data_IF_427354823172
#
_entry.id   IF_427354823172
#
_cell.length_a   1.000
_cell.length_b   1.000
_cell.length_c   1.000
_cell.angle_alpha   90.00
_cell.angle_beta   90.00
_cell.angle_gamma   90.00
#
_symmetry.space_group_name_H-M   'P 1'
#
loop_
_entity.id
_entity.type
_entity.pdbx_description
1 polymer ?
#
# COMPACT_ATOMS: atom_id res chain seq x y z
N UNK A 1 12.63 6.31 -6.44
CA UNK A 1 11.95 5.68 -6.73
C UNK A 1 12.79 4.54 -7.97
N UNK A 2 13.75 3.48 -7.69
CA UNK A 2 14.70 2.68 -8.77
C UNK A 2 13.59 1.96 -9.39
N UNK A 3 12.92 2.27 -10.14
CA UNK A 3 12.11 2.34 -11.14
C UNK A 3 12.32 2.18 -12.61
N UNK A 4 12.33 1.33 -13.45
CA UNK A 4 12.83 1.53 -14.77
C UNK A 4 11.87 2.45 -15.38
N UNK A 5 12.12 3.55 -16.30
CA UNK A 5 11.06 4.68 -17.08
C UNK A 5 9.94 3.84 -18.13
N UNK A 6 10.40 2.54 -18.94
CA UNK A 6 9.23 1.82 -19.13
C UNK A 6 8.33 1.41 -18.06
N UNK A 7 8.34 0.94 -17.14
CA UNK A 7 7.47 0.27 -16.22
C UNK A 7 6.71 1.47 -15.22
N UNK A 8 7.37 2.36 -15.35
CA UNK A 8 6.63 3.57 -14.94
C UNK A 8 5.71 4.33 -15.56
N UNK A 9 6.09 4.07 -17.03
CA UNK A 9 5.53 4.51 -18.00
C UNK A 9 3.53 3.35 -17.94
N UNK A 10 4.11 2.07 -18.18
CA UNK A 10 3.14 1.29 -17.88
C UNK A 10 2.61 1.41 -16.92
N UNK A 11 2.33 1.83 -15.81
CA UNK A 11 1.38 1.86 -14.32
C UNK A 11 0.93 2.83 -14.54
N UNK A 12 1.43 3.83 -15.07
CA UNK A 12 0.80 5.18 -14.98
C UNK A 12 -0.34 5.12 -16.25
N UNK A 13 0.27 5.08 -17.51
CA UNK A 13 -0.65 4.24 -18.70
C UNK A 13 -2.48 3.60 -18.00
N UNK A 14 -1.86 2.56 -17.00
CA UNK A 14 -2.91 1.79 -16.37
C UNK A 14 -3.85 2.51 -15.23
N UNK A 15 -3.32 3.73 -14.48
CA UNK A 15 -3.81 4.55 -13.77
C UNK A 15 -4.74 5.16 -14.78
N UNK A 16 -4.54 5.50 -15.83
CA UNK A 16 -4.96 6.73 -16.64
C UNK A 16 -6.55 6.41 -17.13
N UNK A 17 -6.07 4.81 -17.48
CA UNK A 17 -6.99 4.15 -18.20
C UNK A 17 -8.43 4.10 -17.18
N UNK A 18 -7.51 3.41 -16.08
CA UNK A 18 -8.49 3.29 -14.49
C UNK A 18 -9.25 4.84 -14.08
N UNK A 19 -8.74 5.90 -14.58
CA UNK A 19 -9.11 7.07 -14.11
C UNK A 19 -8.98 7.43 -12.25
N UNK A 20 -7.97 6.43 -12.84
CA UNK A 20 -6.96 7.11 -10.80
C UNK A 20 -6.53 8.37 -10.74
N UNK A 21 -6.22 8.83 -12.25
CA UNK A 21 -4.88 9.90 -12.86
C UNK A 21 -5.45 10.68 -13.53
N UNK A 22 -5.08 11.91 -13.63
CA UNK A 22 -5.24 13.17 -15.22
C UNK A 22 -3.71 12.57 -15.51
N UNK A 23 -4.09 13.03 -17.06
CA UNK A 23 -2.43 13.16 -17.95
C UNK A 23 -2.38 14.58 -18.46
N UNK A 24 -1.36 15.73 -18.37
CA UNK A 24 -1.53 16.74 -19.27
C UNK A 24 -0.45 16.41 -19.82
N UNK A 25 -0.77 16.84 -21.50
CA UNK A 25 0.70 16.94 -22.07
C UNK A 25 1.23 18.29 -22.39
N UNK A 26 2.93 18.32 -21.47
CA UNK A 26 3.31 19.66 -21.60
C UNK A 26 4.09 19.42 -22.29
N UNK A 27 4.17 19.74 -23.88
CA UNK A 27 5.23 19.66 -25.06
C UNK A 27 5.75 18.40 -24.65
N UNK A 28 6.88 18.12 -24.82
CA UNK A 28 7.65 16.37 -24.87
C UNK A 28 7.39 16.06 -23.70
N UNK A 29 7.27 16.76 -22.41
CA UNK A 29 6.68 15.99 -21.09
C UNK A 29 5.25 15.72 -20.85
N UNK A 30 4.70 14.50 -20.14
CA UNK A 30 3.53 14.34 -19.77
C UNK A 30 3.13 14.23 -17.91
N UNK A 31 2.22 15.14 -17.49
CA UNK A 31 2.56 15.61 -16.18
C UNK A 31 1.25 14.64 -15.53
N UNK A 32 1.47 13.69 -14.52
CA UNK A 32 0.50 13.48 -14.07
C UNK A 32 -0.52 13.80 -12.76
N UNK A 33 -1.07 13.94 -12.58
CA UNK A 33 -1.84 14.31 -11.31
C UNK A 33 -2.82 13.30 -10.66
N UNK A 34 -2.98 13.01 -9.73
CA UNK A 34 -4.59 12.60 -8.73
C UNK A 34 -5.61 13.23 -9.60
N UNK A 35 -6.37 12.25 -9.80
CA UNK A 35 -7.65 13.29 -10.08
C UNK A 35 -9.32 13.53 -9.28
N UNK A 36 -8.73 12.89 -7.84
CA UNK A 36 -9.11 13.09 -6.43
C UNK A 36 -8.67 13.09 -5.68
N UNK A 37 -8.89 13.62 -4.41
CA UNK A 37 -8.58 13.67 -3.15
C UNK A 37 -8.70 12.24 -2.69
N UNK A 38 -9.72 12.03 -3.34
CA UNK A 38 -10.56 10.74 -2.91
C UNK A 38 -10.01 9.05 -2.51
N UNK A 39 -9.07 9.76 -3.74
CA UNK A 39 -7.88 8.37 -4.37
C UNK A 39 -6.92 8.50 -3.08
N UNK A 40 -6.69 9.59 -2.29
CA UNK A 40 -5.63 9.89 -1.61
C UNK A 40 -6.14 9.47 -0.19
N UNK A 41 -7.39 9.50 0.04
CA UNK A 41 -8.26 8.87 1.58
C UNK A 41 -8.30 7.59 1.40
N UNK A 42 -8.73 6.94 0.15
CA UNK A 42 -8.74 5.47 0.25
C UNK A 42 -7.14 4.95 0.45
N UNK A 43 -6.33 5.00 -0.14
CA UNK A 43 -5.06 4.84 0.26
C UNK A 43 -4.59 4.80 1.59
N UNK A 44 -4.76 6.11 2.18
CA UNK A 44 -4.59 6.48 3.47
C UNK A 44 -5.39 5.03 4.40
N UNK A 45 -7.10 4.92 4.07
CA UNK A 45 -7.33 3.74 4.60
C UNK A 45 -6.86 2.70 4.53
N UNK A 46 -6.52 2.15 3.28
CA UNK A 46 -6.02 0.65 3.30
C UNK A 46 -4.65 0.70 3.67
N UNK A 47 -3.61 1.58 3.78
CA UNK A 47 -2.70 1.64 4.60
C UNK A 47 -2.65 1.37 6.21
N UNK A 48 -3.79 2.06 6.65
CA UNK A 48 -4.04 1.88 7.73
C UNK A 48 -4.45 0.35 8.64
N UNK A 49 -5.48 -0.05 7.39
CA UNK A 49 -5.99 -1.50 7.20
C UNK A 49 -5.05 -2.32 7.82
N UNK A 50 -4.02 -2.32 6.44
CA UNK A 50 -2.80 -3.22 6.41
C UNK A 50 -1.99 -3.20 7.64
N UNK A 51 -1.18 -1.79 8.17
CA UNK A 51 -0.82 -1.06 9.80
C UNK A 51 -1.41 -2.09 10.87
N UNK A 52 -3.09 -2.18 10.56
CA UNK A 52 -3.70 -2.90 11.80
C UNK A 52 -3.38 -4.32 11.98
N UNK A 53 -3.79 -4.57 10.21
CA UNK A 53 -3.52 -6.28 10.49
C UNK A 53 -2.07 -7.15 10.62
N UNK A 54 -0.72 -6.40 10.41
CA UNK A 54 0.35 -6.64 10.56
C UNK A 54 0.46 -6.42 12.33
N UNK A 55 -0.02 -5.52 12.99
CA UNK A 55 0.10 -5.33 14.26
C UNK A 55 -0.74 -6.18 14.88
N UNK A 56 -2.08 -7.22 14.24
CA UNK A 56 -2.78 -7.96 14.73
C UNK A 56 -2.04 -9.44 14.67
N UNK A 57 -1.34 -9.63 13.58
CA UNK A 57 -0.52 -10.64 12.90
C UNK A 57 0.98 -10.66 14.17
N UNK A 58 1.45 -9.88 14.69
CA UNK A 58 2.59 -9.26 15.63
C UNK A 58 2.37 -9.92 17.11
N UNK A 59 0.80 -9.61 17.45
CA UNK A 59 0.36 -9.54 18.97
C UNK A 59 0.22 -11.25 18.70
N UNK A 60 -0.40 -12.00 17.48
CA UNK A 60 -1.10 -13.59 17.71
C UNK A 60 0.45 -14.10 17.78
N UNK A 61 1.20 -13.89 17.08
CA UNK A 61 2.36 -14.25 17.39
C UNK A 61 3.50 -14.75 18.42
N UNK A 62 3.65 -13.07 19.20
CA UNK A 62 3.87 -13.33 20.61
C UNK A 62 2.95 -13.51 21.63
N UNK A 63 1.70 -14.07 21.74
CA UNK A 63 1.03 -14.69 21.96
C UNK A 63 1.12 -16.20 22.01
N UNK A 64 1.24 -16.23 21.53
CA UNK A 64 1.64 -18.24 20.93
C UNK A 64 3.00 -18.50 21.10
N UNK A 65 4.17 -17.55 21.26
CA UNK A 65 5.61 -17.71 21.81
C UNK A 65 5.29 -17.82 23.17
N UNK A 66 4.57 -17.58 23.95
CA UNK A 66 3.92 -17.27 25.65
C UNK A 66 3.35 -18.53 26.05
N UNK A 67 3.45 -19.64 25.57
CA UNK A 67 2.92 -20.86 26.60
C UNK A 67 3.59 -20.55 27.89
N UNK A 68 2.43 -20.66 28.80
CA UNK A 68 3.30 -20.72 30.17
C UNK A 68 4.13 -21.94 30.36
N UNK A 69 5.06 -22.37 30.69
CA UNK A 69 5.87 -23.23 31.16
C UNK A 69 5.80 -23.59 32.76
N UNK A 70 4.44 -23.77 32.84
CA UNK A 70 3.98 -23.91 34.31
C UNK A 70 3.11 -25.28 34.34
N UNK A 71 3.72 -26.75 35.24
CA UNK A 71 3.21 -27.42 36.02
C UNK A 71 3.52 -28.52 34.96
N UNK A 72 4.52 -29.11 35.12
CA UNK A 72 4.75 -30.61 35.17
C UNK A 72 5.78 -30.63 36.31
N UNK A 73 4.77 -30.80 37.97
CA UNK A 73 5.05 -31.35 38.78
C UNK A 73 4.25 -32.50 39.39
N UNK A 74 4.94 -33.83 39.11
CA UNK A 74 4.81 -34.90 39.61
C UNK A 74 5.71 -36.13 39.05
#
# INVERSE_FOLDING_TARGET
LEIGQSNCSQHLAILRDRGVVDADRQGPHVLYSLRSDKVLAAIDLLREFMAEELGTRSRLGRAATRTPRTLARR
#
